data_IF_110755400115
#
_entry.id   IF_110755400115
#
_cell.length_a   1.000
_cell.length_b   1.000
_cell.length_c   1.000
_cell.angle_alpha   90.00
_cell.angle_beta   90.00
_cell.angle_gamma   90.00
#
_symmetry.space_group_name_H-M   'P 1'
#
loop_
_entity.id
_entity.type
_entity.pdbx_description
1 polymer ?
#
# COMPACT_ATOMS: atom_id res chain seq x y z
N UNK A 1 3.08 -23.62 1.77
CA UNK A 1 2.96 -22.31 2.59
C UNK A 1 2.49 -21.45 1.88
N UNK A 2 1.00 -21.45 1.87
CA UNK A 2 -0.42 -20.37 1.38
C UNK A 2 0.05 -19.50 2.62
N UNK A 3 0.97 -18.39 2.24
CA UNK A 3 1.21 -16.98 3.01
C UNK A 3 -0.19 -16.19 2.72
N UNK A 4 -0.71 -15.41 3.87
CA UNK A 4 -1.57 -14.59 4.01
C UNK A 4 -2.09 -14.18 2.84
N UNK A 5 -3.54 -14.26 2.43
CA UNK A 5 -3.91 -13.89 1.16
C UNK A 5 -3.68 -13.01 0.18
N UNK A 6 -3.66 -12.94 -1.37
CA UNK A 6 -2.94 -11.93 -1.96
C UNK A 6 -4.36 -10.61 -2.31
N UNK A 7 -3.32 -9.50 -1.66
CA UNK A 7 -3.92 -8.28 -1.56
C UNK A 7 -3.56 -7.62 -3.00
N UNK A 8 -4.76 -8.09 -4.20
CA UNK A 8 -4.43 -6.99 -5.52
C UNK A 8 -4.88 -5.72 -5.09
N UNK A 9 -3.60 -4.85 -5.33
CA UNK A 9 -3.08 -3.66 -4.74
C UNK A 9 -3.52 -2.72 -6.32
N UNK A 10 -3.86 -1.37 -6.32
CA UNK A 10 -3.51 0.16 -6.43
C UNK A 10 -3.77 0.38 -7.58
N UNK A 11 -5.05 0.32 -8.34
CA UNK A 11 -6.30 0.76 -9.44
C UNK A 11 -5.78 2.14 -9.34
N UNK A 12 -5.99 2.96 -8.20
CA UNK A 12 -6.14 4.17 -7.71
C UNK A 12 -4.31 4.69 -7.84
N UNK A 13 -3.28 4.12 -7.26
CA UNK A 13 -2.73 4.88 -6.95
C UNK A 13 -1.87 4.55 -8.94
N UNK A 14 -2.09 3.71 -9.53
CA UNK A 14 -1.58 3.75 -11.19
C UNK A 14 -1.41 4.29 -11.51
N UNK A 15 -3.28 4.58 -11.84
CA UNK A 15 -3.81 5.41 -12.45
C UNK A 15 -3.35 7.23 -11.95
N UNK A 16 -2.99 7.03 -10.44
CA UNK A 16 -2.50 8.70 -9.99
C UNK A 16 -1.29 8.95 -10.70
N UNK A 17 -0.24 7.76 -10.63
CA UNK A 17 1.15 7.68 -11.44
C UNK A 17 0.91 8.39 -12.92
N UNK A 18 0.15 7.68 -13.42
CA UNK A 18 -0.69 8.34 -14.86
C UNK A 18 -0.61 9.58 -15.47
N UNK A 19 -0.63 10.91 -14.34
CA UNK A 19 -1.25 12.09 -14.72
C UNK A 19 -1.46 12.64 -15.47
N UNK A 20 -0.52 12.23 -16.40
CA UNK A 20 -0.61 13.39 -17.79
C UNK A 20 -1.36 11.99 -18.63
N UNK A 21 -1.84 11.01 -18.69
CA UNK A 21 -2.81 10.35 -19.95
C UNK A 21 -3.76 10.13 -18.99
N UNK A 22 -4.60 10.52 -18.18
CA UNK A 22 -5.65 10.25 -17.57
C UNK A 22 -6.85 11.29 -17.11
N UNK A 23 -8.04 10.88 -17.88
CA UNK A 23 -9.28 11.72 -17.46
C UNK A 23 -10.09 10.98 -16.60
N UNK A 24 -10.48 11.76 -15.06
CA UNK A 24 -11.49 11.61 -13.92
C UNK A 24 -13.09 11.58 -14.80
N UNK A 25 -13.54 11.26 -14.13
CA UNK A 25 -15.29 11.48 -14.56
C UNK A 25 -15.97 10.53 -13.51
N UNK A 26 -17.24 10.99 -13.29
CA UNK A 26 -17.91 10.45 -11.88
C UNK A 26 -18.41 8.38 -12.46
N UNK A 27 -18.49 8.47 -13.62
CA UNK A 27 -18.07 7.25 -14.00
C UNK A 27 -17.08 6.18 -13.77
N UNK A 28 -15.80 7.13 -13.46
CA UNK A 28 -14.90 6.35 -13.62
C UNK A 28 -13.08 6.79 -14.05
N UNK A 29 -12.33 6.58 -14.82
CA UNK A 29 -10.95 6.84 -15.11
C UNK A 29 -10.54 6.18 -16.48
N UNK A 30 -10.72 7.20 -17.72
CA UNK A 30 -10.08 7.28 -18.84
C UNK A 30 -8.76 7.20 -18.71
N UNK A 31 -7.77 6.46 -19.43
CA UNK A 31 -6.53 6.35 -19.35
C UNK A 31 -5.87 5.76 -20.63
N UNK A 32 -4.79 6.08 -21.17
CA UNK A 32 -3.77 5.41 -21.97
C UNK A 32 -3.01 4.67 -21.82
N UNK A 33 -2.35 3.44 -22.28
CA UNK A 33 -1.55 2.59 -21.74
C UNK A 33 -0.39 3.11 -22.41
N UNK A 34 0.89 3.01 -21.65
CA UNK A 34 2.25 3.64 -21.97
C UNK A 34 2.94 2.88 -23.08
N UNK A 35 2.77 1.46 -23.30
CA UNK A 35 3.16 0.57 -23.72
C UNK A 35 2.99 1.19 -25.46
N UNK A 36 1.57 0.76 -25.48
CA UNK A 36 1.06 1.35 -26.63
C UNK A 36 -0.15 2.18 -26.97
N UNK A 37 -0.12 2.86 -26.22
CA UNK A 37 -1.46 3.89 -26.67
C UNK A 37 -2.67 3.43 -26.26
N UNK A 38 -2.71 2.38 -26.37
CA UNK A 38 -4.32 1.73 -26.27
C UNK A 38 -5.29 2.51 -24.99
N UNK A 39 -6.31 2.82 -25.57
CA UNK A 39 -6.96 3.79 -24.55
C UNK A 39 -8.14 2.59 -23.61
N UNK A 40 -8.23 2.82 -22.05
CA UNK A 40 -8.87 2.15 -21.67
C UNK A 40 -9.71 2.94 -20.48
N UNK A 41 -10.81 2.25 -20.12
CA UNK A 41 -11.92 2.84 -18.80
C UNK A 41 -11.81 1.87 -17.89
N UNK A 42 -11.44 2.43 -16.76
CA UNK A 42 -12.06 1.53 -15.46
C UNK A 42 -12.98 2.29 -14.66
N UNK A 43 -14.45 1.80 -14.58
CA UNK A 43 -15.23 1.53 -13.59
C UNK A 43 -14.96 1.30 -12.42
N UNK A 44 -15.66 1.63 -10.97
CA UNK A 44 -15.69 0.82 -10.07
C UNK A 44 -15.79 -0.50 -9.98
N UNK A 45 -17.14 -0.90 -10.80
CA UNK A 45 -17.68 -2.00 -10.98
C UNK A 45 -16.59 -2.80 -11.91
N UNK A 46 -15.98 -2.19 -12.84
CA UNK A 46 -14.74 -3.02 -14.12
C UNK A 46 -13.44 -3.19 -13.21
N UNK A 47 -13.56 -2.30 -11.84
CA UNK A 47 -12.20 -2.84 -11.22
C UNK A 47 -12.68 -3.81 -9.87
N UNK A 48 -13.89 -4.53 -9.39
CA UNK A 48 -14.10 -5.43 -8.80
C UNK A 48 -14.22 -6.32 -9.93
N UNK A 49 -15.08 -6.45 -11.13
CA UNK A 49 -14.44 -7.83 -11.92
C UNK A 49 -13.15 -8.22 -12.03
N UNK A 50 -12.49 -7.26 -12.66
CA UNK A 50 -10.94 -7.64 -12.52
C UNK A 50 -10.27 -8.70 -11.42
N UNK A 51 -10.89 -7.89 -10.33
CA UNK A 51 -10.05 -8.59 -9.11
C UNK A 51 -10.51 -9.67 -9.11
N UNK A 52 -12.01 -9.55 -9.30
CA UNK A 52 -12.49 -11.12 -9.11
C UNK A 52 -11.99 -12.38 -9.91
N UNK A 53 -11.45 -11.75 -11.49
CA UNK A 53 -11.23 -12.96 -12.28
C UNK A 53 -9.50 -13.02 -11.87
N UNK A 54 -8.91 -12.43 -10.74
CA UNK A 54 -7.24 -12.37 -10.26
C UNK A 54 -7.91 -13.46 -9.44
N UNK A 55 -9.21 -13.52 -8.62
CA UNK A 55 -9.26 -14.74 -7.41
C UNK A 55 -8.74 -14.02 -6.32
N UNK A 56 -8.81 -12.66 -5.74
CA UNK A 56 -7.81 -11.63 -4.95
C UNK A 56 -8.76 -11.84 -3.83
N UNK A 57 -8.20 -12.70 -2.59
CA UNK A 57 -8.63 -13.09 -1.14
C UNK A 57 -9.08 -11.57 -0.74
N UNK A 58 -8.40 -10.24 -1.25
CA UNK A 58 -8.89 -9.13 -0.56
C UNK A 58 -8.80 -8.40 -1.85
N UNK A 59 -10.28 -7.79 -2.00
CA UNK A 59 -10.51 -7.00 -3.13
C UNK A 59 -10.81 -5.07 -2.10
N UNK A 60 -10.15 -4.70 -2.81
CA UNK A 60 -9.87 -2.81 -2.82
C UNK A 60 -10.58 -1.97 -3.79
N UNK A 61 -11.69 -1.30 -2.72
CA UNK A 61 -12.55 -0.44 -3.51
C UNK A 61 -12.18 0.39 -4.81
N UNK A 62 -12.52 1.39 -5.56
CA UNK A 62 -11.41 2.61 -5.95
C UNK A 62 -11.69 3.42 -5.62
N UNK A 63 -11.21 4.20 -5.41
CA UNK A 63 -10.44 5.16 -5.38
C UNK A 63 -9.83 6.46 -5.57
N UNK A 64 -9.59 7.82 -5.25
CA UNK A 64 -9.07 8.51 -6.12
C UNK A 64 -8.51 9.23 -4.88
N UNK A 65 -6.87 9.59 -5.08
CA UNK A 65 -5.64 9.62 -4.43
C UNK A 65 -4.94 11.03 -4.58
N UNK A 66 -5.50 12.15 -4.02
CA UNK A 66 -5.10 13.65 -4.68
C UNK A 66 -3.71 13.87 -4.14
N UNK A 67 -2.95 14.09 -4.63
CA UNK A 67 -1.21 14.50 -4.35
C UNK A 67 -1.26 15.87 -3.79
N UNK A 68 -0.80 15.44 -2.62
CA UNK A 68 -0.60 16.38 -1.55
C UNK A 68 0.57 17.46 -1.61
N UNK A 69 0.79 18.61 -1.26
CA UNK A 69 0.02 19.59 -0.83
C UNK A 69 -1.31 20.22 -1.39
N UNK A 70 -2.47 19.96 -1.04
CA UNK A 70 -3.50 20.30 -1.80
C UNK A 70 -4.64 20.96 -0.89
N UNK A 71 -5.53 22.08 -1.79
CA UNK A 71 -6.37 22.75 -1.05
C UNK A 71 -7.66 21.64 -0.41
N UNK A 72 -8.40 22.48 0.49
CA UNK A 72 -9.45 21.68 1.68
C UNK A 72 -10.54 21.34 0.00
N UNK A 73 -10.64 22.59 -0.55
CA UNK A 73 -11.92 22.28 -1.44
C UNK A 73 -11.63 21.17 -2.25
N UNK A 74 -10.35 20.68 -2.66
CA UNK A 74 -9.92 19.65 -3.70
C UNK A 74 -9.97 18.65 -3.36
N UNK A 75 -9.34 18.39 -2.25
CA UNK A 75 -9.89 17.05 -1.34
C UNK A 75 -11.23 16.59 -1.05
N UNK A 76 -11.75 17.93 -0.66
CA UNK A 76 -13.19 17.29 -0.50
C UNK A 76 -13.80 16.69 -1.93
N UNK A 77 -13.92 17.41 -2.82
CA UNK A 77 -14.65 16.90 -4.03
C UNK A 77 -14.17 15.38 -4.49
N UNK A 78 -12.70 15.52 -3.80
CA UNK A 78 -11.88 13.89 -4.75
C UNK A 78 -12.50 12.86 -3.26
N UNK A 79 -12.87 13.12 -2.13
CA UNK A 79 -13.54 12.40 -1.37
C UNK A 79 -14.89 11.78 -1.23
N UNK A 80 -15.53 12.92 -1.60
CA UNK A 80 -17.20 12.84 -2.23
C UNK A 80 -17.00 11.50 -2.88
N UNK A 81 -16.41 12.06 -4.33
CA UNK A 81 -16.40 10.57 -5.36
C UNK A 81 -15.66 9.73 -5.06
N UNK A 82 -14.80 9.81 -4.29
CA UNK A 82 -14.23 8.00 -3.65
C UNK A 82 -15.55 7.58 -2.93
N UNK A 83 -16.33 8.14 -1.92
CA UNK A 83 -17.22 7.46 -1.58
C UNK A 83 -18.16 6.99 -2.03
N UNK A 84 -18.67 7.61 -3.38
CA UNK A 84 -19.60 7.60 -3.90
C UNK A 84 -18.94 6.36 -5.13
N UNK A 85 -17.92 6.07 -5.46
CA UNK A 85 -17.42 5.26 -6.26
C UNK A 85 -16.82 3.78 -4.91
N UNK A 86 -16.63 3.68 -3.67
CA UNK A 86 -16.65 2.43 -3.00
C UNK A 86 -17.88 2.37 -2.91
N UNK A 87 -19.19 3.18 -2.62
CA UNK A 87 -20.33 2.33 -2.48
C UNK A 87 -20.74 1.59 -4.00
N UNK A 88 -20.48 2.01 -5.01
CA UNK A 88 -20.33 1.20 -6.32
C UNK A 88 -19.54 -0.27 -6.22
N UNK A 89 -18.47 0.22 -5.99
CA UNK A 89 -17.68 -0.90 -5.47
C UNK A 89 -18.09 -1.63 -4.31
N UNK A 90 -18.92 -1.71 -3.36
CA UNK A 90 -19.40 -2.62 -2.49
C UNK A 90 -20.70 -3.07 -3.19
N UNK A 91 -21.58 -2.62 -3.90
CA UNK A 91 -22.62 -3.31 -4.43
C UNK A 91 -22.17 -4.08 -5.76
N UNK A 92 -20.91 -3.68 -6.51
CA UNK A 92 -20.68 -4.80 -7.45
C UNK A 92 -19.64 -6.04 -6.90
N UNK A 93 -19.08 -6.12 -5.72
CA UNK A 93 -18.71 -7.05 -5.08
C UNK A 93 -19.95 -7.92 -4.77
N UNK A 94 -19.26 -9.60 -4.91
CA UNK A 94 -20.00 -10.68 -4.52
C UNK A 94 -19.27 -11.37 -3.80
N UNK A 95 -19.92 -11.35 -2.69
CA UNK A 95 -19.65 -12.26 -0.96
C UNK A 95 -19.67 -13.44 -1.65
N UNK A 96 -18.62 -13.75 -1.05
CA UNK A 96 -17.73 -15.46 -0.70
C UNK A 96 -16.76 -15.61 0.11
N UNK A 97 -16.84 -16.82 0.85
CA UNK A 97 -16.26 -17.20 1.74
C UNK A 97 -14.76 -17.40 1.84
N UNK A 98 -14.38 -16.97 2.91
CA UNK A 98 -12.40 -16.28 2.57
C UNK A 98 -12.38 -14.90 1.60
N UNK A 99 -12.87 -14.34 1.59
CA UNK A 99 -12.51 -13.08 0.93
C UNK A 99 -13.73 -11.99 1.25
N UNK A 100 -12.73 -10.93 0.88
CA UNK A 100 -13.33 -9.56 1.40
C UNK A 100 -12.83 -8.42 1.17
N UNK A 101 -13.81 -7.62 0.79
CA UNK A 101 -13.76 -6.10 0.06
C UNK A 101 -13.39 -5.38 1.36
N UNK A 102 -12.24 -3.79 1.20
CA UNK A 102 -11.80 -3.12 2.09
C UNK A 102 -11.81 -1.77 1.58
N UNK A 103 -12.73 -0.96 2.41
CA UNK A 103 -13.13 0.60 2.23
C UNK A 103 -11.73 1.39 1.96
N UNK A 104 -11.44 2.55 1.07
CA UNK A 104 -10.40 3.21 1.15
C UNK A 104 -10.64 4.73 2.07
N UNK A 105 -10.14 5.09 3.58
CA UNK A 105 -10.26 6.07 3.91
C UNK A 105 -9.72 7.41 3.25
N UNK A 106 -9.74 8.35 2.59
CA UNK A 106 -9.71 9.45 2.11
C UNK A 106 -9.80 10.64 2.77
N UNK A 107 -9.31 11.52 2.67
CA UNK A 107 -9.39 13.04 2.94
C UNK A 107 -7.95 13.90 3.39
N UNK A 108 -6.53 13.39 2.72
CA UNK A 108 -5.53 14.35 3.04
C UNK A 108 -4.93 14.32 4.49
N UNK A 109 -4.24 15.17 4.73
CA UNK A 109 -4.02 15.64 5.90
C UNK A 109 -5.56 16.37 7.02
N UNK A 110 -6.71 16.49 6.51
CA UNK A 110 -7.36 17.13 7.02
C UNK A 110 -8.51 16.81 7.63
N UNK A 111 -8.67 16.63 9.07
CA UNK A 111 -9.01 16.12 9.94
C UNK A 111 -10.56 15.75 9.59
N UNK A 112 -11.12 16.89 9.20
CA UNK A 112 -12.50 16.56 8.94
C UNK A 112 -12.85 15.68 8.22
N UNK A 113 -12.32 15.76 6.81
CA UNK A 113 -12.74 14.95 5.69
C UNK A 113 -12.18 13.70 6.09
N UNK A 114 -11.17 13.26 6.67
CA UNK A 114 -10.84 11.71 7.11
C UNK A 114 -12.53 11.43 7.58
N UNK A 115 -12.90 12.22 9.03
CA UNK A 115 -14.10 11.77 9.40
C UNK A 115 -15.29 11.67 8.33
N UNK A 116 -15.19 12.79 7.90
CA UNK A 116 -16.26 12.42 6.91
C UNK A 116 -16.36 11.16 6.00
N UNK A 117 -15.21 10.70 5.26
CA UNK A 117 -14.87 9.46 4.77
C UNK A 117 -14.96 8.48 5.88
N UNK A 118 -14.34 8.54 7.18
CA UNK A 118 -14.53 7.13 7.64
C UNK A 118 -16.58 7.06 8.24
N UNK A 119 -17.20 7.88 8.24
CA UNK A 119 -18.69 7.62 8.59
C UNK A 119 -19.17 7.58 7.26
N UNK A 120 -18.87 7.56 5.56
CA UNK A 120 -19.45 7.10 4.76
C UNK A 120 -18.80 5.70 4.62
N UNK A 121 -18.01 5.15 4.75
CA UNK A 121 -17.27 4.38 4.58
C UNK A 121 -18.21 3.14 5.39
N UNK A 122 -18.40 3.30 6.39
CA UNK A 122 -18.85 2.55 8.34
C UNK A 122 -20.45 2.57 7.45
N UNK A 123 -21.18 3.32 7.09
CA UNK A 123 -22.76 3.27 6.53
C UNK A 123 -22.52 2.12 5.54
N UNK A 124 -21.70 2.34 4.33
CA UNK A 124 -21.38 1.75 3.02
C UNK A 124 -21.64 0.11 3.97
N UNK A 125 -20.54 -0.50 4.56
CA UNK A 125 -20.41 -1.21 5.27
C UNK A 125 -18.79 -2.47 5.11
N UNK A 126 -17.58 -2.17 5.10
CA UNK A 126 -17.07 -3.16 4.81
C UNK A 126 -16.12 -4.29 5.62
N UNK A 127 -15.44 -5.13 5.15
CA UNK A 127 -14.66 -6.37 5.66
C UNK A 127 -13.36 -5.44 6.53
N UNK A 128 -12.67 -4.72 6.25
CA UNK A 128 -11.56 -4.12 6.19
C UNK A 128 -11.71 -2.49 5.87
N UNK A 129 -10.87 -1.93 6.46
CA UNK A 129 -10.44 -0.61 5.89
C UNK A 129 -9.32 -0.02 5.77
N UNK A 130 -8.89 0.76 4.78
CA UNK A 130 -7.48 0.80 3.87
C UNK A 130 -7.55 2.35 4.73
N UNK A 131 -6.48 2.97 4.81
CA UNK A 131 -5.66 4.12 5.32
C UNK A 131 -5.02 4.68 4.01
N UNK A 132 -6.05 5.64 2.81
CA UNK A 132 -5.68 5.87 1.66
C UNK A 132 -4.93 7.35 1.60
N UNK A 133 -3.89 7.98 0.91
CA UNK A 133 -3.48 9.00 0.49
C UNK A 133 -2.37 9.71 1.42
N UNK A 134 -1.52 8.49 1.91
CA UNK A 134 -0.24 8.47 2.67
C UNK A 134 0.76 7.80 2.36
N UNK A 135 2.17 8.26 2.43
CA UNK A 135 3.18 7.81 1.95
C UNK A 135 3.41 8.15 0.32
N UNK A 136 2.73 9.56 -0.09
CA UNK A 136 3.05 10.17 -1.67
C UNK A 136 3.37 11.40 -1.67
N UNK A 137 4.21 11.67 -0.35
CA UNK A 137 5.34 12.47 -0.47
C UNK A 137 5.03 13.28 0.73
N UNK A 138 4.27 13.18 1.45
CA UNK A 138 4.36 14.30 2.86
C UNK A 138 5.05 14.23 3.66
N UNK A 139 6.15 13.09 3.61
CA UNK A 139 6.69 12.86 5.04
C UNK A 139 6.59 11.83 6.38
N UNK A 140 7.11 11.53 7.03
CA UNK A 140 6.93 10.57 8.03
C UNK A 140 6.01 11.57 9.02
N UNK A 141 6.50 12.79 9.27
CA UNK A 141 6.19 14.10 10.88
C UNK A 141 4.41 13.81 10.20
N UNK A 142 4.01 14.61 8.68
CA UNK A 142 2.93 15.05 8.65
C UNK A 142 1.94 13.59 8.64
N UNK A 143 2.57 12.18 7.91
CA UNK A 143 1.90 10.60 8.21
C UNK A 143 1.13 10.54 9.22
N UNK A 144 2.11 10.39 10.46
CA UNK A 144 2.08 10.08 12.16
C UNK A 144 1.11 11.18 12.57
N UNK A 145 1.26 12.28 11.89
CA UNK A 145 -0.03 13.92 12.32
C UNK A 145 -1.53 12.95 11.96
N UNK A 146 -1.84 12.43 11.15
CA UNK A 146 -2.92 11.79 10.08
C UNK A 146 -2.89 10.77 11.03
N UNK A 147 -2.22 9.85 11.52
CA UNK A 147 -2.35 8.66 11.83
C UNK A 147 -2.41 8.49 13.29
N UNK A 148 -2.23 9.50 13.92
CA UNK A 148 -2.97 10.10 15.68
C UNK A 148 -4.26 9.84 15.72
N UNK A 149 -5.09 10.28 14.31
CA UNK A 149 -6.37 10.57 14.82
C UNK A 149 -7.20 9.48 13.33
N UNK A 150 -6.84 9.37 12.11
CA UNK A 150 -7.90 8.61 11.22
C UNK A 150 -8.00 7.04 11.47
N UNK A 151 -6.61 6.17 11.79
CA UNK A 151 -7.23 4.24 12.93
C UNK A 151 -8.48 4.56 13.56
N UNK A 152 -7.97 5.58 14.71
CA UNK A 152 -9.01 5.79 15.68
C UNK A 152 -10.85 6.10 14.93
N UNK A 153 -11.20 6.51 13.88
CA UNK A 153 -11.93 7.06 13.12
C UNK A 153 -13.04 5.60 12.65
N UNK A 154 -11.98 5.01 12.55
CA UNK A 154 -12.34 2.96 11.87
C UNK A 154 -13.06 2.50 12.62
N UNK A 155 -13.38 1.18 12.25
CA UNK A 155 -13.77 0.09 12.86
C UNK A 155 -12.75 -0.73 13.64
N UNK A 156 -12.92 -0.92 15.48
CA UNK A 156 -11.66 -1.52 16.10
C UNK A 156 -11.65 -2.69 15.79
N UNK A 157 -12.87 -3.27 15.59
CA UNK A 157 -13.32 -4.80 15.42
C UNK A 157 -12.87 -5.34 13.60
N UNK A 158 -12.26 -4.75 12.96
CA UNK A 158 -11.97 -4.49 11.60
C UNK A 158 -10.67 -4.43 11.78
N UNK A 159 -9.70 -5.08 10.61
CA UNK A 159 -8.77 -4.77 10.15
C UNK A 159 -8.36 -3.44 9.39
N UNK A 160 -7.31 -3.11 9.91
CA UNK A 160 -6.84 -1.42 9.50
C UNK A 160 -5.82 -1.88 8.45
N UNK A 161 -5.56 -1.26 7.32
CA UNK A 161 -4.44 -1.64 6.37
C UNK A 161 -4.21 0.07 6.02
N UNK A 162 -2.88 0.30 6.89
CA UNK A 162 -1.62 1.32 6.09
C UNK A 162 -1.09 0.84 4.77
N UNK A 163 -1.51 1.49 3.29
CA UNK A 163 -1.33 1.60 2.32
C UNK A 163 0.39 2.22 1.51
N UNK A 164 1.00 1.14 1.13
CA UNK A 164 2.37 1.63 0.77
C UNK A 164 3.12 1.82 1.75
N UNK A 165 3.25 1.90 2.95
CA UNK A 165 4.23 1.87 4.40
C UNK A 165 4.97 0.71 4.35
N UNK A 166 6.43 0.76 4.34
CA UNK A 166 7.03 -0.65 5.11
C UNK A 166 8.46 0.19 5.64
N UNK A 167 8.76 0.97 5.79
CA UNK A 167 9.84 1.31 6.91
C UNK A 167 9.89 0.59 7.89
N UNK A 168 10.61 0.32 8.92
CA UNK A 168 10.44 -0.35 9.69
C UNK A 168 10.10 0.18 10.77
N UNK A 169 10.39 1.90 10.81
CA UNK A 169 10.29 2.97 11.84
C UNK A 169 8.82 3.98 11.43
N UNK A 170 8.63 3.37 10.71
CA UNK A 170 7.08 3.78 10.04
C UNK A 170 6.10 2.80 10.23
N UNK A 171 6.43 1.34 10.14
CA UNK A 171 5.79 0.26 10.80
C UNK A 171 5.01 0.08 12.37
N UNK A 172 6.26 0.51 12.57
CA UNK A 172 6.37 0.27 14.71
C UNK A 172 5.13 1.53 15.14
N UNK A 173 5.71 2.97 14.04
CA UNK A 173 4.65 4.13 15.06
C UNK A 173 3.35 4.25 14.26
N UNK A 174 3.39 3.41 13.17
CA UNK A 174 1.86 2.96 12.66
C UNK A 174 1.14 1.48 13.77
N UNK A 175 1.57 1.28 14.26
CA UNK A 175 1.12 0.00 14.62
C UNK A 175 0.88 0.46 16.38
N UNK A 176 1.66 1.49 16.86
CA UNK A 176 1.27 1.82 17.81
C UNK A 176 0.60 2.93 18.02
N UNK A 177 -0.39 3.50 16.79
CA UNK A 177 -1.36 3.74 16.28
C UNK A 177 -2.69 3.11 16.05
N UNK A 178 -2.71 1.59 15.73
CA UNK A 178 -3.78 0.88 16.14
C UNK A 178 -4.12 0.89 13.98
N UNK A 179 -2.67 0.34 13.44
CA UNK A 179 -3.14 0.37 12.10
C UNK A 179 -2.43 -1.49 12.22
N UNK A 180 -3.24 -2.67 11.41
CA UNK A 180 -2.68 -3.72 11.43
C UNK A 180 -1.82 -4.45 10.16
N UNK A 181 -2.25 -3.86 9.11
CA UNK A 181 -1.91 -4.31 8.17
C UNK A 181 -1.20 -3.24 7.30
N UNK A 182 0.08 -4.03 6.70
CA UNK A 182 0.91 -3.04 5.41
C UNK A 182 1.41 -3.78 4.13
N UNK A 183 1.96 -2.59 3.33
CA UNK A 183 2.89 -4.11 2.42
C UNK A 183 3.41 -2.60 1.80
N UNK A 184 4.82 -2.82 1.09
CA UNK A 184 5.55 -2.41 0.35
C UNK A 184 6.09 -2.64 -0.11
N UNK A 185 6.88 -2.12 -1.51
CA UNK A 185 7.77 -2.81 -2.50
C UNK A 185 9.02 -2.56 -1.84
N UNK A 186 9.52 -1.49 -0.92
CA UNK A 186 10.82 -1.03 -0.05
C UNK A 186 11.69 -2.70 0.30
N UNK A 187 10.93 -3.56 1.22
CA UNK A 187 12.00 -4.77 1.16
C UNK A 187 12.26 -5.46 0.31
N UNK A 188 11.77 -5.46 -0.91
CA UNK A 188 12.05 -6.43 -2.28
C UNK A 188 13.34 -4.94 -2.60
N UNK A 189 12.83 -4.16 -3.08
CA UNK A 189 13.96 -2.88 -3.86
C UNK A 189 14.67 -2.95 -2.86
N UNK A 190 14.84 -2.47 -1.25
CA UNK A 190 16.33 -2.70 -1.14
C UNK A 190 16.90 -3.93 -1.33
N UNK A 191 16.28 -5.04 -0.89
CA UNK A 191 17.09 -6.37 -1.28
C UNK A 191 17.78 -6.25 -2.77
N UNK A 192 17.32 -5.49 -3.93
CA UNK A 192 17.95 -5.70 -5.03
C UNK A 192 19.01 -4.52 -5.31
N UNK A 193 19.13 -3.32 -4.47
CA UNK A 193 19.85 -2.70 -3.90
C UNK A 193 21.42 -3.22 -3.05
N UNK A 194 21.05 -4.20 -2.58
CA UNK A 194 21.92 -5.26 -1.45
C UNK A 194 21.61 -4.08 -0.35
N UNK A 195 20.58 -3.19 0.20
CA UNK A 195 20.21 -2.95 1.27
C UNK A 195 19.25 -3.73 2.41
N UNK A 196 19.84 -3.92 3.38
CA UNK A 196 18.80 -4.49 4.42
C UNK A 196 19.02 -3.75 5.57
N UNK A 197 17.73 -4.20 6.77
CA UNK A 197 17.31 -2.94 7.48
C UNK A 197 18.13 -3.92 8.58
N UNK A 198 18.62 -3.50 9.95
CA UNK A 198 18.92 -4.48 11.14
C UNK A 198 18.32 -3.81 12.47
N UNK A 199 18.56 -4.38 13.24
CA UNK A 199 18.22 -4.11 14.90
C UNK A 199 19.45 -2.65 14.82
N UNK A 200 20.28 -2.88 14.39
CA UNK A 200 21.35 -1.43 14.04
C UNK A 200 21.10 -0.17 13.42
N UNK A 201 20.41 -0.46 12.50
CA UNK A 201 20.06 0.02 11.32
C UNK A 201 20.13 0.08 10.06
N UNK A 202 20.60 0.43 8.96
CA UNK A 202 20.04 0.11 7.56
C UNK A 202 21.76 -0.13 7.27
N UNK A 203 22.30 -1.11 6.55
CA UNK A 203 23.50 -1.99 5.95
C UNK A 203 23.41 -1.98 4.71
N UNK A 204 24.50 -1.85 3.97
CA UNK A 204 24.40 -1.98 2.43
C UNK A 204 25.33 -3.08 2.20
N UNK A 205 25.12 -4.06 2.08
CA UNK A 205 25.95 -5.17 1.90
C UNK A 205 27.20 -4.77 0.95
N UNK A 206 26.90 -4.20 -0.01
CA UNK A 206 28.15 -4.01 -1.23
C UNK A 206 29.03 -3.00 -0.89
N UNK A 207 29.42 -2.99 0.45
CA UNK A 207 30.13 -1.87 0.95
C UNK A 207 31.77 -2.88 1.17
N UNK A 208 32.97 -2.70 0.71
CA UNK A 208 34.07 -3.03 0.52
C UNK A 208 34.19 -3.88 1.55
N UNK A 209 34.15 -2.97 3.23
CA UNK A 209 34.26 -3.38 4.34
C UNK A 209 33.55 -4.82 4.50
N UNK A 210 32.34 -4.96 3.61
CA UNK A 210 31.81 -6.45 4.12
C UNK A 210 32.45 -7.52 3.29
N UNK A 211 33.74 -7.24 2.08
CA UNK A 211 33.68 -8.23 0.81
C UNK A 211 34.60 -9.72 2.09
N UNK A 212 35.23 -9.83 2.64
CA UNK A 212 36.02 -10.47 3.24
C UNK A 212 34.90 -11.22 4.87
N UNK A 213 34.25 -9.99 5.14
CA UNK A 213 33.41 -10.07 6.73
C UNK A 213 32.57 -11.64 6.63
N UNK A 214 33.18 -12.59 7.64
CA UNK A 214 32.37 -13.98 7.70
C UNK A 214 31.06 -13.99 8.75
N UNK A 215 30.74 -12.74 9.12
CA UNK A 215 29.95 -12.53 10.43
C UNK A 215 28.83 -12.93 10.04
N UNK A 216 27.45 -13.30 10.01
CA UNK A 216 26.00 -12.88 9.86
C UNK A 216 26.05 -11.42 9.70
N UNK A 217 24.69 -11.27 8.54
CA UNK A 217 24.00 -9.49 8.71
C UNK A 217 23.80 -9.16 10.23
N UNK A 218 22.77 -9.90 10.40
CA UNK A 218 22.46 -9.80 12.32
C UNK A 218 22.88 -11.15 13.15
N UNK A 219 23.90 -10.60 14.43
CA UNK A 219 24.18 -11.52 14.70
C UNK A 219 22.89 -12.35 16.02
N UNK A 220 22.62 -11.66 16.17
CA UNK A 220 21.28 -11.85 17.33
C UNK A 220 19.79 -12.27 16.72
N UNK A 221 20.16 -12.40 15.07
CA UNK A 221 19.12 -12.86 13.97
C UNK A 221 18.81 -14.54 14.42
N UNK A 222 17.61 -15.16 14.47
CA UNK A 222 17.94 -16.68 14.03
C UNK A 222 17.03 -17.04 12.56
N UNK A 223 16.72 -15.80 11.20
CA UNK A 223 16.31 -16.40 10.72
C UNK A 223 17.79 -17.06 9.44
N UNK A 224 17.10 -17.64 8.20
CA UNK A 224 17.86 -18.87 7.72
C UNK A 224 18.72 -18.22 7.38
N UNK A 225 18.73 -16.77 6.60
CA UNK A 225 19.90 -15.95 5.99
C UNK A 225 21.16 -15.34 7.19
N UNK A 226 21.08 -15.00 8.03
CA UNK A 226 21.50 -15.15 9.70
C UNK A 226 22.35 -16.04 10.14
N UNK A 227 21.57 -17.20 10.16
CA UNK A 227 22.02 -18.64 10.60
C UNK A 227 23.33 -19.01 9.29
N UNK A 228 22.83 -19.33 8.18
CA UNK A 228 23.53 -19.92 7.31
C UNK A 228 24.73 -19.29 6.38
N UNK A 229 24.34 -17.95 5.99
CA UNK A 229 25.30 -17.05 5.59
C UNK A 229 26.31 -15.79 5.76
N UNK A 230 27.42 -15.38 5.43
CA UNK A 230 28.27 -14.33 6.05
C UNK A 230 27.68 -13.45 5.07
N UNK A 231 28.03 -11.94 5.66
CA UNK A 231 27.99 -10.92 4.76
C UNK A 231 28.88 -10.86 3.06
N UNK A 232 29.84 -11.57 3.68
CA UNK A 232 30.70 -11.65 2.50
C UNK A 232 30.33 -12.39 1.25
N UNK A 233 29.31 -13.46 1.72
CA UNK A 233 28.57 -14.68 0.94
C UNK A 233 27.76 -13.58 -0.05
N UNK A 234 26.46 -13.03 0.86
CA UNK A 234 25.08 -12.40 0.30
C UNK A 234 25.59 -11.76 -1.28
N UNK A 235 26.74 -10.57 -1.01
CA UNK A 235 26.90 -10.04 -2.26
C UNK A 235 26.96 -10.97 -4.00
N UNK A 236 27.87 -12.06 -3.57
CA UNK A 236 28.60 -13.09 -3.92
C UNK A 236 27.10 -13.80 -4.85
N UNK A 237 25.70 -13.93 -4.11
CA UNK A 237 24.81 -14.84 -4.42
C UNK A 237 23.74 -14.01 -5.16
N UNK A 238 23.75 -12.35 -4.89
CA UNK A 238 23.12 -11.95 -5.73
C UNK A 238 23.46 -10.94 -7.12
N UNK A 239 25.07 -11.11 -7.66
CA UNK A 239 25.61 -10.86 -8.71
C UNK A 239 25.87 -12.38 -9.54
N UNK A 240 25.45 -13.72 -8.91
CA UNK A 240 25.44 -14.92 -9.59
C UNK A 240 23.93 -15.22 -9.69
N UNK A 241 22.93 -15.11 -8.56
CA UNK A 241 21.63 -15.32 -8.89
C UNK A 241 20.87 -14.48 -9.27
N UNK A 242 20.69 -14.13 -10.55
CA UNK A 242 19.95 -13.15 -11.58
C UNK A 242 18.64 -13.58 -10.81
N UNK A 243 18.00 -11.90 -11.07
CA UNK A 243 16.43 -11.67 -10.45
C UNK A 243 15.78 -12.87 -10.77
N UNK A 244 15.58 -13.77 -11.04
CA UNK A 244 14.54 -14.95 -12.11
C UNK A 244 14.27 -15.65 -10.97
N UNK A 245 14.23 -15.70 -9.63
CA UNK A 245 13.62 -16.25 -8.28
C UNK A 245 13.42 -16.01 -7.29
N UNK A 246 12.82 -14.26 -7.62
CA UNK A 246 12.12 -13.90 -6.57
C UNK A 246 11.00 -13.43 -7.16
#
# INVERSE_FOLDING_TARGET
>A
SRGLGDVYKRQGFQVMSLSGLRKLSEDGVAFSSHVDGKKFFLSPEESIKIQHKLDSNITMCMDECVKLPASHETVKKSVEMSMRWAKRSRDAFVDRDGYGIFGIQQGGDYEDLRGYSAEKLKAIGFDGYAIGGLAVGEGQEVMFKVLDYAPGMLPDDKPRYLMGVGRPDDIVGAVLRGVDMFDCVMPTRSGRTSQAFTARGTVNIRNARHREDPRPLEAECDCPLCKNYSRAYIPVSYTHLRAHET
#
